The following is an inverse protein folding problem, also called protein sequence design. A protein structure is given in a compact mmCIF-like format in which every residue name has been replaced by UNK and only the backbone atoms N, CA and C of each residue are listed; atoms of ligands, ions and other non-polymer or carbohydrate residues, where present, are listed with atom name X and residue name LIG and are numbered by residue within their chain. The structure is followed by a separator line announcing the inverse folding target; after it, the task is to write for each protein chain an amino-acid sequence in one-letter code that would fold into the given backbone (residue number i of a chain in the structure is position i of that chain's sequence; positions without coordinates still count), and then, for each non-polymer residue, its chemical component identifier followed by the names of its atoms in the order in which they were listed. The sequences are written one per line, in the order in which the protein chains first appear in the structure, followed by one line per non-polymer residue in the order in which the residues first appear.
data_IF_866277189234
#
_entry.id   IF_866277189234
#
_cell.length_a   1.000
_cell.length_b   1.000
_cell.length_c   1.000
_cell.angle_alpha   90.00
_cell.angle_beta   90.00
_cell.angle_gamma   90.00
#
_symmetry.space_group_name_H-M   'P 1'
#
loop_
_entity.id
_entity.type
_entity.pdbx_description
1 polymer ?
#
# COMPACT_ATOMS: atom_id res chain seq x y z
N UNK A 1 -25.11 12.06 -1.49
CA UNK A 1 -23.79 12.42 -1.71
C UNK A 1 -22.41 11.64 -1.94
N UNK A 2 -22.97 11.32 -0.68
CA UNK A 2 -22.27 10.26 0.14
C UNK A 2 -20.81 9.42 -0.67
N UNK A 3 -21.87 8.65 -1.85
CA UNK A 3 -21.32 8.23 -2.67
C UNK A 3 -20.51 7.77 -3.65
N UNK A 4 -20.77 9.71 -3.96
CA UNK A 4 -20.07 10.36 -5.08
C UNK A 4 -18.71 10.95 -4.68
N UNK A 5 -18.88 11.06 -3.33
CA UNK A 5 -17.71 11.47 -2.49
C UNK A 5 -16.81 10.48 -2.06
N UNK A 6 -17.59 9.34 -1.61
CA UNK A 6 -16.32 7.99 -1.47
C UNK A 6 -15.77 7.78 -2.75
N UNK A 7 -16.45 7.69 -4.31
CA UNK A 7 -15.52 7.23 -5.22
C UNK A 7 -14.59 8.28 -6.06
N UNK A 8 -14.71 9.91 -5.56
CA UNK A 8 -14.14 10.84 -5.81
C UNK A 8 -12.94 10.71 -4.77
N UNK A 9 -12.87 10.47 -3.38
CA UNK A 9 -11.93 9.99 -2.45
C UNK A 9 -10.89 8.33 -3.04
N UNK A 10 -11.69 7.50 -3.95
CA UNK A 10 -10.93 6.23 -4.31
C UNK A 10 -10.16 6.69 -5.67
N UNK A 11 -10.60 7.82 -6.59
CA UNK A 11 -9.90 8.41 -7.57
C UNK A 11 -8.67 9.32 -7.02
N UNK A 12 -9.01 9.84 -6.01
CA UNK A 12 -7.50 10.43 -5.59
C UNK A 12 -7.22 9.83 -5.08
N UNK A 13 -7.14 8.50 -3.94
CA UNK A 13 -5.99 7.78 -3.85
C UNK A 13 -5.56 7.15 -4.86
N UNK A 14 -5.80 6.82 -5.72
CA UNK A 14 -5.27 5.87 -6.74
C UNK A 14 -4.57 7.06 -7.30
N UNK A 15 -5.19 7.62 -7.70
CA UNK A 15 -4.28 8.46 -8.97
C UNK A 15 -3.15 9.35 -7.65
N UNK A 16 -2.94 10.38 -6.93
CA UNK A 16 -2.41 10.39 -5.93
C UNK A 16 -1.36 9.54 -5.58
N UNK A 17 -1.09 7.90 -5.52
CA UNK A 17 -0.61 7.20 -5.14
C UNK A 17 0.19 7.18 -6.52
N UNK A 18 -0.15 7.29 -7.63
CA UNK A 18 0.62 6.79 -8.96
C UNK A 18 1.43 8.25 -9.24
N UNK A 19 0.73 9.43 -8.71
CA UNK A 19 1.95 10.59 -8.75
C UNK A 19 3.05 10.69 -8.25
N UNK A 20 2.92 10.05 -6.65
CA UNK A 20 3.81 10.14 -5.41
C UNK A 20 5.03 9.28 -5.93
N UNK A 21 4.07 8.08 -6.37
CA UNK A 21 5.39 6.83 -6.94
C UNK A 21 6.27 7.41 -8.08
N UNK A 22 5.53 7.86 -9.27
CA UNK A 22 6.31 8.32 -9.92
C UNK A 22 7.30 9.85 -9.62
N UNK A 23 6.98 11.04 -9.20
CA UNK A 23 7.89 11.90 -8.83
C UNK A 23 8.62 11.54 -8.00
N UNK A 24 8.63 10.95 -6.92
CA UNK A 24 9.57 9.96 -5.89
C UNK A 24 10.61 9.43 -6.42
N UNK A 25 10.10 8.27 -7.64
CA UNK A 25 11.16 6.96 -8.59
C UNK A 25 11.71 8.53 -8.98
N UNK A 26 11.09 9.34 -9.92
CA UNK A 26 12.09 10.14 -10.76
C UNK A 26 13.04 10.66 -9.79
N UNK A 27 12.52 11.68 -9.06
CA UNK A 27 13.38 12.02 -7.78
C UNK A 27 14.73 11.34 -7.62
N UNK A 28 14.33 10.04 -7.13
CA UNK A 28 15.26 9.08 -6.75
C UNK A 28 16.61 8.97 -7.75
N UNK A 29 16.29 8.59 -8.82
CA UNK A 29 16.90 8.70 -10.15
C UNK A 29 17.80 9.76 -10.21
N UNK A 30 17.36 10.73 -10.02
CA UNK A 30 18.34 12.23 -10.41
C UNK A 30 18.95 12.34 -9.29
N UNK A 31 18.94 11.80 -8.54
CA UNK A 31 19.92 11.71 -7.27
C UNK A 31 21.05 10.10 -7.41
N UNK A 32 20.80 9.63 -8.61
CA UNK A 32 21.36 8.27 -8.89
C UNK A 32 21.46 7.09 -7.90
N UNK A 33 20.24 6.91 -7.13
CA UNK A 33 19.85 6.09 -6.08
C UNK A 33 19.47 4.93 -7.51
N UNK A 34 20.18 3.32 -6.94
CA UNK A 34 19.87 2.35 -8.02
C UNK A 34 18.02 1.94 -7.86
N UNK A 35 17.97 1.44 -8.80
CA UNK A 35 16.36 1.78 -8.99
C UNK A 35 15.83 0.26 -7.97
N UNK A 36 16.92 -1.02 -8.14
CA UNK A 36 16.16 -1.77 -7.54
C UNK A 36 15.49 -1.14 -5.76
N UNK A 37 16.75 -0.53 -5.32
CA UNK A 37 16.27 0.44 -3.93
C UNK A 37 14.77 1.13 -4.12
N UNK A 38 14.82 1.88 -5.37
CA UNK A 38 13.30 2.71 -5.48
C UNK A 38 12.43 1.79 -5.18
N UNK A 39 12.53 0.59 -6.11
CA UNK A 39 11.16 -0.53 -6.30
C UNK A 39 10.86 -0.75 -5.27
N UNK A 40 12.25 -1.82 -4.25
CA UNK A 40 11.76 -1.77 -3.23
C UNK A 40 11.47 -1.42 -1.82
N UNK A 41 11.37 0.30 -2.26
CA UNK A 41 11.30 1.58 -1.01
C UNK A 41 9.94 1.69 -1.48
N UNK A 42 10.55 3.15 -1.90
CA UNK A 42 9.51 4.55 -2.84
C UNK A 42 8.22 3.44 -3.33
N UNK A 43 8.54 2.51 -4.64
CA UNK A 43 7.02 1.59 -5.15
C UNK A 43 6.35 1.27 -3.96
N UNK A 44 7.17 0.47 -3.46
CA UNK A 44 6.71 -0.65 -2.39
C UNK A 44 5.57 0.21 -0.96
N UNK A 45 6.16 1.10 -0.67
CA UNK A 45 5.77 2.49 0.36
C UNK A 45 4.19 2.93 -0.37
N UNK A 46 4.66 3.70 -1.54
CA UNK A 46 3.70 4.36 -2.64
C UNK A 46 2.60 3.77 -2.68
N UNK A 47 2.69 2.27 -3.26
CA UNK A 47 1.15 1.24 -3.46
C UNK A 47 0.88 0.63 -2.04
N UNK A 48 1.00 1.08 -1.17
CA UNK A 48 0.02 1.09 0.51
C UNK A 48 -0.10 2.61 1.16
N UNK A 49 0.38 3.35 0.23
CA UNK A 49 -0.31 4.58 0.57
C UNK A 49 -1.63 5.06 0.62
N UNK A 50 -2.78 4.90 0.19
CA UNK A 50 -3.92 4.33 -0.05
C UNK A 50 -4.39 3.98 1.22
N UNK A 51 -3.58 2.80 1.51
CA UNK A 51 -4.59 2.34 2.48
C UNK A 51 -3.52 2.69 4.29
N UNK A 52 -2.26 3.18 3.95
CA UNK A 52 -1.86 3.83 4.99
C UNK A 52 -2.86 5.47 5.52
N UNK A 53 -2.87 6.30 4.12
CA UNK A 53 -4.12 7.20 4.30
C UNK A 53 -5.14 6.82 5.14
N UNK A 54 -5.95 6.18 4.79
CA UNK A 54 -7.29 6.00 5.15
C UNK A 54 -6.99 5.32 6.68
N UNK A 55 -6.19 3.95 7.02
CA UNK A 55 -6.02 3.01 8.25
C UNK A 55 -5.69 4.89 8.93
N UNK A 56 -4.57 5.83 8.87
CA UNK A 56 -4.09 7.16 9.81
C UNK A 56 -5.53 7.60 10.02
N UNK A 57 -6.22 8.34 8.93
CA UNK A 57 -7.44 9.27 8.99
C UNK A 57 -8.44 8.50 9.64
N UNK A 58 -8.90 7.28 9.61
CA UNK A 58 -9.67 6.29 10.78
C UNK A 58 -9.21 6.90 12.13
N UNK A 59 -8.21 5.99 11.88
CA UNK A 59 -7.38 6.28 13.48
C UNK A 59 -7.63 7.82 14.11
N UNK A 60 -7.11 9.46 13.82
CA UNK A 60 -7.89 10.23 14.08
C UNK A 60 -8.89 10.63 14.27
N UNK A 61 -10.06 10.13 13.43
CA UNK A 61 -11.29 10.15 13.78
C UNK A 61 -11.80 9.35 14.69
N UNK A 62 -11.25 8.40 15.38
CA UNK A 62 -11.77 7.71 16.32
C UNK A 62 -12.15 5.95 15.67
N UNK A 63 -12.33 6.20 14.65
CA UNK A 63 -12.79 4.81 14.02
C UNK A 63 -11.28 4.03 13.94
N UNK A 64 -11.22 3.35 15.04
CA UNK A 64 -10.21 2.59 15.01
C UNK A 64 -10.78 1.14 14.62
N UNK A 65 -11.89 0.55 14.29
CA UNK A 65 -12.48 -0.08 14.23
C UNK A 65 -12.37 -0.41 12.07
N UNK A 66 -12.41 0.50 11.54
CA UNK A 66 -11.94 0.58 9.74
C UNK A 66 -10.44 0.88 10.19
N UNK A 67 -9.58 1.27 10.89
CA UNK A 67 -8.20 1.22 10.92
C UNK A 67 -7.45 0.10 10.78
N UNK A 68 -8.25 -1.16 11.31
CA UNK A 68 -7.89 -2.14 11.37
C UNK A 68 -8.54 -3.02 10.65
N UNK A 69 -9.51 -3.03 10.21
CA UNK A 69 -10.19 -3.83 9.18
C UNK A 69 -9.92 -3.29 7.72
N UNK A 70 -9.31 -2.48 7.56
CA UNK A 70 -8.75 -2.00 6.33
C UNK A 70 -7.54 -2.56 5.90
N UNK A 71 -6.61 -2.73 6.89
CA UNK A 71 -4.94 -3.23 7.27
C UNK A 71 -5.23 -5.00 6.55
N UNK A 72 -5.78 -5.63 7.65
CA UNK A 72 -6.42 -6.98 7.71
C UNK A 72 -7.05 -7.41 5.94
N UNK A 73 -8.34 -6.88 6.21
CA UNK A 73 -8.52 -7.14 4.77
C UNK A 73 -8.12 -6.59 3.80
N UNK A 74 -6.86 -5.70 3.49
CA UNK A 74 -6.57 -5.87 1.77
C UNK A 74 -5.18 -6.49 2.11
N UNK A 75 -5.24 -6.61 3.04
CA UNK A 75 -3.85 -7.94 3.41
C UNK A 75 -4.99 -9.25 2.36
N UNK A 76 -6.21 -9.45 2.98
CA UNK A 76 -7.00 -11.13 2.60
C UNK A 76 -7.46 -10.69 1.14
N UNK A 77 -7.76 -9.24 0.59
CA UNK A 77 -7.38 -8.77 -1.10
C UNK A 77 -6.82 -9.00 -1.87
N UNK A 78 -5.51 -8.83 -1.25
CA UNK A 78 -4.43 -8.81 -2.09
C UNK A 78 -3.75 -10.64 -1.99
N UNK A 79 -3.90 -11.25 -0.52
CA UNK A 79 -3.43 -12.66 -0.80
C UNK A 79 -4.53 -13.33 -1.88
N UNK A 80 -5.72 -13.01 -2.09
CA UNK A 80 -6.82 -14.39 -2.35
C UNK A 80 -7.51 -13.87 -3.91
N UNK A 81 -7.52 -12.78 -3.59
CA UNK A 81 -8.09 -11.90 -5.38
C UNK A 81 -7.04 -11.77 -6.40
N UNK A 82 -6.22 -10.90 -5.74
CA UNK A 82 -5.39 -10.42 -6.43
C UNK A 82 -4.14 -11.44 -7.20
N UNK A 83 -3.94 -12.08 -6.33
CA UNK A 83 -2.80 -13.04 -6.57
C UNK A 83 -3.95 -14.72 -7.47
N UNK A 84 -4.73 -14.41 -6.75
CA UNK A 84 -5.55 -15.72 -7.31
C UNK A 84 -6.07 -15.92 -8.77
N UNK A 85 -6.17 -14.66 -9.30
CA UNK A 85 -6.68 -14.11 -10.51
C UNK A 85 -5.49 -13.63 -11.45
N UNK A 86 -4.30 -13.50 -10.64
CA UNK A 86 -2.78 -13.28 -11.56
C UNK A 86 -2.41 -15.01 -11.69
N UNK A 87 -2.66 -15.12 -10.87
CA UNK A 87 -1.99 -17.21 -11.07
C UNK A 87 -3.22 -17.45 -12.11
N UNK A 88 -4.55 -17.69 -12.14
CA UNK A 88 -6.13 -18.33 -13.11
C UNK A 88 -5.26 -17.35 -14.44
N UNK A 89 -5.19 -16.15 -14.46
CA UNK A 89 -4.77 -15.84 -15.90
C UNK A 89 -3.72 -16.07 -16.47
N UNK A 90 -2.12 -16.05 -15.28
CA UNK A 90 -1.33 -16.53 -16.08
C UNK A 90 -0.47 -16.82 -15.11
N UNK A 91 0.08 -18.06 -15.07
CA UNK A 91 0.57 -18.99 -14.11
C UNK A 91 2.41 -18.37 -13.96
N UNK A 92 2.60 -18.21 -12.73
CA UNK A 92 3.50 -17.33 -12.70
C UNK A 92 4.64 -18.58 -11.53
N UNK A 93 5.82 -18.10 -11.66
CA UNK A 93 6.62 -18.71 -10.85
C UNK A 93 7.11 -18.07 -9.96
N UNK A 94 6.98 -18.56 -8.77
CA UNK A 94 7.91 -17.15 -7.35
C UNK A 94 9.10 -17.59 -7.00
N UNK A 95 9.74 -16.14 -6.93
CA UNK A 95 11.06 -16.50 -6.68
C UNK A 95 11.33 -17.53 -5.53
N UNK A 96 12.72 -17.93 -5.36
CA UNK A 96 12.71 -18.70 -4.05
C UNK A 96 13.19 -17.90 -2.70
N UNK A 97 13.68 -16.89 -2.96
CA UNK A 97 13.56 -15.62 -2.10
C UNK A 97 12.20 -15.72 -1.40
N UNK A 98 11.71 -14.95 -1.71
CA UNK A 98 10.30 -14.42 -1.61
C UNK A 98 10.01 -15.59 -0.81
N UNK A 99 10.07 -16.80 -0.93
CA UNK A 99 9.60 -17.97 -0.72
C UNK A 99 10.04 -18.15 0.51
N UNK A 100 11.70 -17.95 0.73
CA UNK A 100 12.17 -18.36 1.95
C UNK A 100 12.38 -17.48 2.58
N UNK A 101 12.57 -16.18 2.61
CA UNK A 101 12.91 -14.72 3.36
C UNK A 101 11.55 -14.22 3.88
N UNK A 102 10.38 -13.57 2.68
CA UNK A 102 9.63 -12.55 2.63
C UNK A 102 8.35 -13.11 3.21
N UNK A 103 7.74 -14.39 2.77
CA UNK A 103 6.56 -15.43 3.65
C UNK A 103 7.09 -15.92 4.98
N UNK A 104 7.96 -16.43 4.88
CA UNK A 104 7.96 -16.61 6.79
C UNK A 104 7.89 -15.17 7.61
N UNK A 105 9.00 -14.18 7.03
CA UNK A 105 8.69 -12.39 8.02
C UNK A 105 7.22 -12.25 7.28
N UNK A 106 6.26 -12.44 6.94
CA UNK A 106 4.85 -12.11 6.66
C UNK A 106 3.94 -12.76 7.65
N UNK A 107 3.80 -14.30 7.66
CA UNK A 107 3.41 -15.18 8.75
C UNK A 107 4.01 -14.31 10.49
N UNK A 108 5.24 -14.21 10.48
CA UNK A 108 5.54 -13.69 12.04
C UNK A 108 4.94 -12.94 12.18
N UNK A 109 5.22 -11.67 11.17
CA UNK A 109 4.90 -10.09 11.73
C UNK A 109 3.57 -10.13 11.52
N UNK A 110 2.21 -11.03 11.05
CA UNK A 110 1.20 -11.61 11.04
C UNK A 110 0.66 -11.97 13.09
N UNK A 111 1.65 -12.67 12.95
CA UNK A 111 1.57 -13.53 14.26
C UNK A 111 1.39 -12.41 15.42
N UNK A 112 2.37 -11.59 15.16
CA UNK A 112 2.71 -11.01 16.17
C UNK A 112 1.93 -9.71 16.28
N UNK A 113 1.13 -9.22 15.07
CA UNK A 113 -0.18 -8.60 15.50
C UNK A 113 -1.48 -9.00 15.77
N UNK A 114 -1.48 -10.45 15.42
CA UNK A 114 -2.46 -11.07 16.39
C UNK A 114 -2.42 -11.21 17.73
N UNK A 115 -0.95 -11.95 18.02
CA UNK A 115 -0.94 -11.65 19.46
C UNK A 115 -1.21 -9.68 20.11
N UNK A 116 -0.97 -9.18 19.88
CA UNK A 116 -0.79 -7.93 20.05
C UNK A 116 -2.52 -7.25 20.25
N UNK A 117 -3.39 -7.73 19.39
CA UNK A 117 -5.03 -7.71 19.03
C UNK A 117 -5.63 -8.86 19.93
N UNK A 118 -5.17 -9.56 20.67
CA UNK A 118 -5.96 -10.49 21.72
C UNK A 118 -6.75 -9.34 22.59
N UNK A 119 -6.11 -8.23 23.60
CA UNK A 119 -6.94 -7.55 24.32
C UNK A 119 -8.14 -6.70 23.35
N UNK A 120 -7.82 -6.28 22.22
CA UNK A 120 -7.94 -5.61 21.30
C UNK A 120 -7.75 -4.60 21.92
N UNK A 121 -6.61 -3.99 21.91
CA UNK A 121 -6.04 -2.49 22.21
C UNK A 121 -4.46 -2.78 21.40
N UNK A 122 -4.36 -1.90 20.48
CA UNK A 122 -2.70 -1.59 19.95
C UNK A 122 -2.48 0.26 20.68
N UNK A 123 -1.53 -0.21 21.76
CA UNK A 123 -1.05 0.74 22.20
C UNK A 123 0.20 1.46 21.48
N UNK A 124 0.43 2.63 22.10
CA UNK A 124 1.87 3.11 21.57
C UNK A 124 2.78 2.55 21.67
N UNK A 125 3.04 1.67 22.43
CA UNK A 125 4.73 1.00 22.79
C UNK A 125 4.52 0.21 21.42
N UNK A 126 3.43 -0.65 21.38
CA UNK A 126 3.37 -1.89 20.37
C UNK A 126 3.86 -1.12 19.00
N UNK A 127 2.95 -0.15 18.55
CA UNK A 127 3.21 1.23 17.61
C UNK A 127 4.19 1.29 17.15
N UNK A 128 4.93 1.63 18.03
CA UNK A 128 6.60 1.78 18.30
C UNK A 128 7.48 0.89 17.80
N UNK A 129 6.76 -0.29 18.38
CA UNK A 129 7.68 -1.80 18.00
C UNK A 129 7.06 -2.11 16.23
N UNK A 130 6.28 -2.09 16.01
CA UNK A 130 5.79 -2.68 14.64
C UNK A 130 6.65 -1.34 13.81
N UNK A 131 6.91 -0.03 13.78
CA UNK A 131 7.31 0.83 13.23
C UNK A 131 8.76 0.60 13.24
N UNK A 132 9.25 0.55 14.37
CA UNK A 132 10.67 0.02 14.58
C UNK A 132 11.43 -1.53 14.01
N UNK A 133 10.31 -2.40 13.75
CA UNK A 133 10.28 -3.63 12.90
C UNK A 133 9.70 -3.22 11.12
N UNK A 134 9.28 -2.40 10.67
CA UNK A 134 9.60 -1.91 9.69
C UNK A 134 10.85 -1.59 8.99
N UNK A 135 11.38 -0.42 9.81
CA UNK A 135 12.26 0.36 9.47
C UNK A 135 13.69 -0.69 9.27
N UNK A 136 13.76 -1.88 10.50
CA UNK A 136 14.57 -2.38 10.34
C UNK A 136 14.41 -3.45 8.55
N UNK A 137 13.14 -4.21 8.63
CA UNK A 137 12.79 -4.65 7.08
C UNK A 137 13.60 -4.32 6.01
N UNK A 138 13.23 -2.54 5.90
CA UNK A 138 13.44 -1.83 4.80
C UNK A 138 15.04 -1.69 4.85
N UNK A 139 15.64 -1.17 5.95
CA UNK A 139 16.96 -1.04 5.76
C UNK A 139 17.98 -3.02 5.50
N UNK A 140 17.10 -4.20 5.96
CA UNK A 140 17.28 -5.01 5.59
C UNK A 140 17.54 -5.41 3.92
N UNK A 141 16.50 -4.90 3.65
CA UNK A 141 16.33 -5.07 1.97
C UNK A 141 17.22 -4.08 1.01
N UNK A 142 17.72 -2.63 1.84
CA UNK A 142 18.38 -2.20 1.24
C UNK A 142 19.96 -2.47 0.70
N UNK A 143 20.12 -2.97 2.22
CA UNK A 143 21.61 -3.73 2.17
C UNK A 143 21.76 -4.56 1.57
N UNK A 144 20.43 -5.61 1.30
CA UNK A 144 20.63 -6.88 0.27
C UNK A 144 20.76 -6.79 -0.92
N UNK A 145 19.42 -5.50 -1.22
CA UNK A 145 19.69 -5.32 -2.83
C UNK A 145 21.32 -4.11 -3.21
N UNK A 146 22.02 -3.69 -2.67
CA UNK A 146 23.19 -3.20 -2.86
C UNK A 146 24.34 -4.08 -3.05
N UNK A 147 24.19 -5.38 -2.21
CA UNK A 147 25.18 -6.26 -2.63
C UNK A 147 24.74 -7.36 -3.73
N UNK A 148 23.55 -7.52 -4.41
CA UNK A 148 23.19 -8.02 -5.34
C UNK A 148 23.05 -7.79 -6.89
N UNK A 149 23.54 -6.09 -6.81
CA UNK A 149 23.49 -5.19 -8.16
C UNK A 149 23.28 -5.57 -9.49
N UNK A 150 21.48 -6.03 -9.03
CA UNK A 150 20.70 -6.03 -10.36
C UNK A 150 20.30 -4.67 -10.66
N UNK A 151 20.62 -5.03 -12.60
CA UNK A 151 20.56 -3.88 -13.03
C UNK A 151 18.86 -3.94 -13.48
N UNK A 152 18.45 -2.36 -13.06
CA UNK A 152 17.38 -2.44 -13.68
C UNK A 152 16.77 -1.30 -14.68
N UNK A 153 15.62 -1.89 -15.24
CA UNK A 153 14.65 -1.09 -16.20
C UNK A 153 14.78 0.60 -16.19
N UNK A 154 14.94 0.72 -18.10
CA UNK A 154 14.70 1.91 -18.24
C UNK A 154 13.20 2.54 -18.07
N UNK A 155 12.96 3.38 -16.85
CA UNK A 155 11.86 3.66 -16.95
C UNK A 155 11.69 5.54 -17.20
N UNK A 156 11.02 6.36 -17.44
CA UNK A 156 10.98 7.79 -17.81
C UNK A 156 11.14 8.45 -16.59
N UNK A 157 12.37 8.97 -16.89
CA UNK A 157 12.69 10.16 -15.42
C UNK A 157 12.03 11.63 -15.88
N UNK A 158 11.27 12.32 -15.10
CA UNK A 158 10.68 13.44 -15.51
C UNK A 158 11.82 14.51 -14.72
N UNK A 159 11.28 15.44 -15.26
CA UNK A 159 12.05 16.92 -15.12
C UNK A 159 12.16 16.95 -13.31
N UNK A 160 13.35 17.61 -12.21
CA UNK A 160 13.09 17.75 -11.04
C UNK A 160 11.16 18.96 -10.74
N UNK A 161 11.30 19.96 -11.15
CA UNK A 161 10.25 20.53 -10.50
C UNK A 161 8.76 20.06 -10.91
N UNK A 162 8.66 18.82 -12.17
CA UNK A 162 8.04 18.11 -12.62
C UNK A 162 7.52 17.21 -11.34
N UNK A 163 9.05 15.98 -11.02
CA UNK A 163 9.47 15.27 -9.45
C UNK A 163 8.06 16.53 -8.23
N UNK A 164 8.66 17.11 -8.29
CA UNK A 164 8.24 17.96 -7.12
C UNK A 164 6.84 17.99 -7.16
N UNK A 165 6.47 18.61 -8.25
CA UNK A 165 4.83 18.59 -8.02
C UNK A 165 4.14 17.54 -8.22
N UNK A 166 4.66 16.76 -8.74
CA UNK A 166 3.99 15.16 -8.43
C UNK A 166 4.13 14.16 -6.80
N UNK A 167 5.67 14.53 -6.84
CA UNK A 167 5.62 14.40 -5.21
C UNK A 167 4.38 14.88 -4.16
N UNK A 168 4.35 16.37 -4.43
CA UNK A 168 3.70 17.20 -3.23
C UNK A 168 1.98 16.99 -3.61
N UNK A 169 1.43 17.44 -5.12
CA UNK A 169 0.36 17.10 -5.66
C UNK A 169 -0.54 15.33 -5.00
N UNK A 170 0.68 14.46 -5.33
CA UNK A 170 0.33 13.40 -5.18
C UNK A 170 0.59 13.20 -3.70
N UNK A 171 0.80 13.38 -2.46
CA UNK A 171 0.44 13.00 -1.36
C UNK A 171 -0.24 13.93 -0.63
N UNK A 172 -1.04 15.22 -1.33
CA UNK A 172 -1.82 16.09 -0.52
C UNK A 172 -3.57 15.36 -1.26
N UNK A 173 -3.30 14.57 -2.86
CA UNK A 173 -4.59 13.76 -2.60
C UNK A 173 -4.68 12.93 -2.31
N UNK A 174 -3.52 12.23 -1.91
CA UNK A 174 -3.98 10.75 -1.15
C UNK A 174 -4.50 11.17 0.54
N UNK A 175 -3.62 12.31 1.15
CA UNK A 175 -4.63 12.75 2.40
C UNK A 175 -5.93 13.15 2.46
N UNK A 176 -6.06 13.93 1.24
CA UNK A 176 -7.66 14.12 1.31
C UNK A 176 -8.46 13.46 0.64
N UNK A 177 -8.33 12.34 -0.14
CA UNK A 177 -8.62 11.28 -0.47
C UNK A 177 -8.64 10.42 0.55
N UNK A 178 -8.11 10.00 1.25
CA UNK A 178 -7.85 9.33 2.58
C UNK A 178 -9.55 9.51 3.74
N UNK A 179 -9.31 10.84 3.58
CA UNK A 179 -9.99 11.97 4.31
C UNK A 179 -11.84 11.50 3.63
N UNK A 180 -12.03 11.84 2.55
CA UNK A 180 -13.50 11.69 1.88
C UNK A 180 -13.16 10.55 1.84
N UNK A 181 -13.29 9.25 1.97
CA UNK A 181 -13.08 7.84 1.85
C UNK A 181 -13.60 7.40 3.47
N UNK A 182 -13.21 7.77 4.19
CA UNK A 182 -13.17 7.59 5.77
C UNK A 182 -14.84 7.95 6.22
N UNK A 183 -14.84 9.42 5.72
CA UNK A 183 -16.25 9.86 6.30
C UNK A 183 -17.19 9.53 5.84
N UNK A 184 -17.05 9.43 4.46
CA UNK A 184 -18.25 8.96 3.47
C UNK A 184 -18.45 7.28 3.72
N UNK A 185 -17.53 6.60 4.14
CA UNK A 185 -17.48 5.24 4.37
C UNK A 185 -18.37 5.36 6.00
N UNK A 186 -18.21 5.95 6.40
CA UNK A 186 -18.39 5.58 8.03
C UNK A 186 -19.88 6.70 8.07
N UNK A 187 -20.72 7.33 7.29
CA UNK A 187 -22.05 7.71 6.97
C UNK A 187 -22.44 6.40 6.23
N UNK A 188 -22.27 6.19 5.15
CA UNK A 188 -22.94 4.84 4.56
C UNK A 188 -23.22 3.53 5.65
N UNK A 189 -22.44 3.05 6.70
CA UNK A 189 -22.18 2.45 7.17
C UNK A 189 -23.78 2.69 8.09
N UNK A 190 -23.30 4.00 8.79
CA UNK A 190 -24.30 4.18 9.84
C UNK A 190 -25.84 4.07 8.65
N UNK A 191 -25.99 4.30 7.83
CA UNK A 191 -27.13 4.58 6.83
C UNK A 191 -28.20 3.24 6.92
N UNK A 192 -26.93 2.19 6.66
CA UNK A 192 -26.96 0.49 6.60
C UNK A 192 -27.47 0.07 7.46
N UNK A 193 -26.96 0.61 8.55
CA UNK A 193 -26.49 -0.32 10.00
C UNK A 193 -25.86 -1.68 9.91
N UNK A 194 -24.75 -1.07 9.31
CA UNK A 194 -23.71 -1.97 9.14
C UNK A 194 -22.54 -1.56 10.19
N UNK A 195 -21.78 -2.92 10.45
CA UNK A 195 -20.61 -2.54 11.27
C UNK A 195 -19.42 -1.38 10.44
N UNK A 196 -18.60 -0.60 11.17
CA UNK A 196 -17.47 -0.39 10.66
C UNK A 196 -16.37 -1.01 10.30
N UNK A 197 -16.62 -2.34 10.70
CA UNK A 197 -15.08 -3.49 10.43
C UNK A 197 -16.04 -3.46 9.27
N UNK A 198 -17.28 -3.89 8.84
CA UNK A 198 -17.21 -4.98 7.76
C UNK A 198 -17.34 -3.60 6.87
N UNK A 199 -17.27 -2.06 6.12
CA UNK A 199 -16.90 -1.85 5.35
C UNK A 199 -15.68 -1.16 5.52
N UNK A 200 -14.89 -1.37 6.80
CA UNK A 200 -13.44 -1.07 6.49
C UNK A 200 -12.66 -2.76 5.82
N UNK A 201 -13.17 -3.65 6.41
CA UNK A 201 -12.81 -5.07 5.77
C UNK A 201 -13.06 -5.18 4.02
N UNK A 202 -14.46 -4.62 3.75
CA UNK A 202 -14.77 -4.93 2.62
C UNK A 202 -14.74 -3.73 1.05
N UNK A 203 -15.81 -2.67 1.80
CA UNK A 203 -15.36 -1.47 0.07
C UNK A 203 -13.85 -1.11 0.60
N UNK A 204 -13.45 -0.94 1.80
CA UNK A 204 -12.49 0.14 2.24
C UNK A 204 -10.97 -0.43 1.32
N UNK A 205 -11.14 -1.85 2.00
CA UNK A 205 -9.96 -2.61 1.81
C UNK A 205 -9.77 -2.89 0.15
N UNK A 206 -10.98 -3.74 -0.34
CA UNK A 206 -11.20 -3.66 -1.97
C UNK A 206 -10.83 -2.18 -3.04
N UNK A 207 -11.05 -0.89 -2.41
CA UNK A 207 -11.13 0.66 -3.15
C UNK A 207 -9.81 0.63 -3.11
N UNK A 208 -9.03 0.61 -1.54
CA UNK A 208 -7.70 0.89 -1.77
C UNK A 208 -6.35 -0.32 -2.34
N UNK A 209 -6.94 -1.41 -2.41
CA UNK A 209 -6.10 -2.22 -3.23
C UNK A 209 -6.29 -2.10 -4.40
N UNK A 210 -6.66 -1.50 -5.19
CA UNK A 210 -7.36 -1.44 -6.25
C UNK A 210 -5.93 -0.85 -7.13
N UNK A 211 -5.26 0.28 -6.19
CA UNK A 211 -4.21 0.73 -7.02
C UNK A 211 -2.97 -0.23 -7.16
N UNK A 212 -3.17 -1.06 -6.30
CA UNK A 212 -1.57 -2.21 -6.40
C UNK A 212 -2.43 -3.54 -7.61
N UNK A 213 -3.59 -3.54 -7.54
CA UNK A 213 -3.52 -4.45 -9.40
C UNK A 213 -3.19 -3.99 -10.20
N UNK A 214 -3.62 -2.46 -10.39
CA UNK A 214 -3.33 -1.50 -11.30
C UNK A 214 -1.15 -1.82 -11.80
N UNK A 215 -1.13 -1.36 -10.71
CA UNK A 215 0.48 -1.37 -11.16
C UNK A 215 1.17 -2.69 -11.54
N UNK A 216 0.57 -3.94 -10.59
CA UNK A 216 1.07 -5.55 -10.68
C UNK A 216 0.82 -5.75 -12.16
N UNK A 217 -0.19 -5.61 -13.13
CA UNK A 217 -0.97 -5.70 -14.19
C UNK A 217 -0.40 -5.27 -14.84
N UNK A 218 0.37 -4.30 -15.09
CA UNK A 218 1.63 -3.45 -16.03
C UNK A 218 2.86 -4.25 -15.78
N UNK A 219 3.14 -4.98 -14.25
CA UNK A 219 4.73 -5.58 -14.45
C UNK A 219 4.59 -6.88 -14.91
N UNK A 220 3.66 -7.32 -14.91
CA UNK A 220 3.12 -9.05 -15.20
C UNK A 220 2.60 -9.13 -16.82
N UNK A 221 1.96 -7.61 -17.59
CA UNK A 221 2.25 -7.59 -19.10
C UNK A 221 3.62 -7.61 -19.05
N UNK A 222 4.52 -6.80 -19.39
CA UNK A 222 6.17 -6.27 -19.68
C UNK A 222 6.64 -7.72 -19.36
N UNK A 223 6.34 -8.72 -18.03
CA UNK A 223 7.59 -9.49 -18.24
C UNK A 223 6.84 -10.68 -19.15
N UNK A 224 5.56 -11.21 -19.49
CA UNK A 224 4.72 -11.99 -20.16
C UNK A 224 5.01 -11.47 -21.85
N UNK A 225 5.98 -9.73 -22.16
CA UNK A 225 6.23 -9.71 -23.74
C UNK A 225 7.84 -9.52 -24.07
N UNK A 226 8.18 -10.19 -22.69
CA UNK A 226 10.06 -10.21 -23.25
C UNK A 226 9.98 -11.61 -23.03
#
# INVERSE_FOLDING_TARGET
MEYLLLLIGFVLLIKGADFFVDGSSSLARIMKVPSVIIGLTIVAMGTSAPEASVSINAALAGSNDIAISNVIGSNLFNGLVVVGVCAFMAGFKTNPEILKRDMPLNIIVTAILCIMLLDRHINRIEGIILLIGMAVYIAAMVISALKNRETADECKILSLPKSLIFIIGGLIAVIFGGTLVVDNACLIAKDFGVSENFIGLTIIAIGTSVSYTHLRAHETLAISYA
#
